data_IF_257968147593
#
_entry.id   IF_257968147593
#
_cell.length_a   1.000
_cell.length_b   1.000
_cell.length_c   1.000
_cell.angle_alpha   90.00
_cell.angle_beta   90.00
_cell.angle_gamma   90.00
#
_symmetry.space_group_name_H-M   'P 1'
#
loop_
_entity.id
_entity.type
_entity.pdbx_description
1 polymer ?
#
# COMPACT_ATOMS: atom_id res chain seq x y z
N UNK A 1 3.73 -4.28 7.48
CA UNK A 1 3.01 -2.64 6.76
C UNK A 1 4.61 -2.33 5.63
N UNK A 2 3.71 -1.45 4.96
CA UNK A 2 5.12 -1.20 3.56
C UNK A 2 4.68 0.46 3.76
N UNK A 3 5.85 0.95 3.52
CA UNK A 3 6.03 2.41 3.43
C UNK A 3 6.55 2.62 2.46
N UNK A 4 6.22 4.26 2.16
CA UNK A 4 6.26 4.95 1.22
C UNK A 4 6.24 6.32 1.56
N UNK A 5 7.96 6.77 1.60
CA UNK A 5 8.45 8.20 1.62
C UNK A 5 8.25 9.28 1.25
N UNK A 6 7.29 9.95 0.82
CA UNK A 6 6.49 11.52 0.09
C UNK A 6 7.68 12.34 -0.03
N UNK A 7 8.77 12.19 0.98
CA UNK A 7 9.70 13.45 0.70
C UNK A 7 10.32 14.13 -0.39
N UNK A 8 10.74 12.93 -1.49
CA UNK A 8 11.62 12.72 -2.56
C UNK A 8 10.57 12.33 -3.85
N UNK A 9 8.81 11.83 -3.64
CA UNK A 9 8.28 11.32 -4.72
C UNK A 9 7.15 12.44 -5.28
N UNK A 10 7.34 12.53 -7.03
CA UNK A 10 6.66 13.13 -7.63
C UNK A 10 4.98 12.75 -7.35
N UNK A 11 3.79 13.51 -7.80
CA UNK A 11 2.55 13.40 -7.94
C UNK A 11 1.81 11.94 -8.32
N UNK A 12 2.69 11.45 -9.90
CA UNK A 12 2.64 10.27 -10.49
C UNK A 12 2.74 9.12 -10.16
N UNK A 13 3.88 9.13 -8.94
CA UNK A 13 4.54 7.53 -8.53
C UNK A 13 3.73 7.14 -7.17
N UNK A 14 3.25 8.62 -6.77
CA UNK A 14 1.93 8.51 -5.65
C UNK A 14 0.66 8.21 -6.19
N UNK A 15 0.30 8.42 -7.66
CA UNK A 15 -1.29 7.70 -7.94
C UNK A 15 -0.64 5.97 -8.14
N UNK A 16 0.56 5.86 -9.00
CA UNK A 16 0.79 5.04 -9.24
C UNK A 16 0.76 4.16 -8.20
N UNK A 17 1.47 4.19 -7.10
CA UNK A 17 1.55 3.48 -5.87
C UNK A 17 -0.33 3.20 -5.10
N UNK A 18 -1.10 3.98 -5.39
CA UNK A 18 -2.64 4.31 -5.03
C UNK A 18 -2.85 2.90 -5.90
N UNK A 19 -2.72 2.85 -6.91
CA UNK A 19 -3.33 2.39 -7.76
C UNK A 19 -2.97 0.69 -7.31
N UNK A 20 -1.90 0.36 -7.72
CA UNK A 20 -1.29 -0.39 -7.23
C UNK A 20 -1.88 -1.92 -6.41
N UNK A 21 -1.73 -0.48 -5.24
CA UNK A 21 -2.25 -1.19 -3.71
C UNK A 21 -3.57 -1.33 -3.96
N UNK A 22 -4.69 -0.33 -4.83
CA UNK A 22 -5.99 -0.51 -4.79
C UNK A 22 -6.07 -2.30 -5.61
N UNK A 23 -5.17 -2.41 -6.67
CA UNK A 23 -5.38 -3.70 -7.39
C UNK A 23 -5.26 -4.76 -6.37
N UNK A 24 -4.37 -4.87 -5.75
CA UNK A 24 -3.49 -6.00 -4.55
C UNK A 24 -4.97 -6.07 -3.64
N UNK A 25 -5.45 -4.99 -3.22
CA UNK A 25 -6.38 -4.81 -1.74
C UNK A 25 -7.75 -5.51 -3.13
N UNK A 26 -8.08 -5.57 -4.12
CA UNK A 26 -9.31 -5.96 -4.50
C UNK A 26 -8.76 -7.90 -5.00
N UNK A 27 -7.75 -8.50 -4.80
CA UNK A 27 -7.37 -9.58 -4.83
C UNK A 27 -7.42 -10.48 -3.27
N UNK A 28 -8.78 -10.81 -3.16
CA UNK A 28 -8.97 -11.95 -2.20
C UNK A 28 -8.39 -13.34 -2.86
N UNK A 29 -7.89 -13.63 -2.56
CA UNK A 29 -7.27 -14.89 -2.43
C UNK A 29 -5.46 -15.40 -1.96
N UNK A 30 -6.19 -16.67 -1.72
CA UNK A 30 -5.60 -17.56 0.09
C UNK A 30 -3.68 -17.35 -0.34
N UNK A 31 -3.43 -17.08 -1.52
CA UNK A 31 -1.88 -17.06 -1.17
C UNK A 31 -1.02 -15.61 -1.51
N UNK A 32 -2.23 -14.77 -1.14
CA UNK A 32 -2.49 -12.83 -1.38
C UNK A 32 -2.30 -12.48 -0.33
N UNK A 33 -1.67 -11.75 0.41
CA UNK A 33 -2.15 -10.85 1.24
C UNK A 33 -3.00 -10.01 1.20
N UNK A 34 -3.81 -10.40 2.02
CA UNK A 34 -5.04 -8.86 1.82
C UNK A 34 -4.52 -7.31 2.66
N UNK A 35 -5.07 -6.80 1.94
CA UNK A 35 -4.53 -4.98 2.10
C UNK A 35 -6.06 -4.67 3.11
N UNK A 36 -5.69 -4.20 4.19
CA UNK A 36 -6.65 -3.70 5.14
C UNK A 36 -6.52 -2.65 4.67
N UNK A 37 -6.04 -1.52 4.78
CA UNK A 37 -5.85 -0.33 4.64
C UNK A 37 -4.59 0.62 3.87
N UNK A 38 -5.20 1.91 3.16
CA UNK A 38 -4.17 2.66 2.43
C UNK A 38 -4.58 3.88 3.10
N UNK A 39 -3.29 4.51 3.69
CA UNK A 39 -3.41 6.02 4.51
C UNK A 39 -2.22 6.84 4.72
N UNK A 40 -2.53 8.10 4.43
CA UNK A 40 -1.64 8.74 4.66
C UNK A 40 -1.61 10.28 5.46
N UNK A 41 -0.33 9.80 6.66
CA UNK A 41 0.16 10.70 7.23
C UNK A 41 1.78 11.26 7.27
N UNK A 42 1.52 12.46 8.12
CA UNK A 42 3.55 13.66 7.82
C UNK A 42 3.53 13.70 6.65
N UNK A 43 3.06 13.17 5.54
CA UNK A 43 3.48 12.81 4.04
C UNK A 43 4.29 11.69 4.00
N UNK A 44 3.71 10.88 4.51
CA UNK A 44 4.11 9.36 3.86
C UNK A 44 2.83 8.51 3.96
N UNK A 45 2.88 7.65 2.61
CA UNK A 45 1.64 7.20 2.65
C UNK A 45 2.07 5.37 2.86
N UNK A 46 1.18 4.49 4.11
CA UNK A 46 1.53 3.50 4.29
C UNK A 46 0.45 2.28 3.77
N UNK A 47 0.55 1.35 3.46
CA UNK A 47 0.13 -0.03 3.27
C UNK A 47 0.01 -0.75 4.42
N UNK A 48 -1.42 -1.32 5.13
CA UNK A 48 -1.59 -1.86 5.92
C UNK A 48 -2.22 -3.25 5.76
N UNK A 49 -1.65 -4.37 6.02
CA UNK A 49 -1.73 -5.60 4.85
C UNK A 49 -1.46 -6.73 6.08
N UNK A 50 -2.26 -7.95 5.69
CA UNK A 50 -2.36 -9.25 6.76
C UNK A 50 -0.98 -9.63 7.04
N UNK A 51 -0.68 -9.89 8.31
CA UNK A 51 0.58 -10.53 8.49
C UNK A 51 0.70 -11.92 8.28
N UNK A 52 1.68 -12.29 7.53
CA UNK A 52 1.71 -13.27 7.28
C UNK A 52 3.16 -13.86 7.78
N UNK A 53 2.92 -15.08 8.98
CA UNK A 53 3.99 -15.04 9.96
C UNK A 53 4.83 -16.53 9.01
N UNK A 54 5.94 -16.57 8.85
CA UNK A 54 6.68 -17.51 7.62
C UNK A 54 8.22 -17.67 8.48
#
# INVERSE_FOLDING_TARGET
LKFLSLTSIGDEEKKRFKREAKAAASLNHPNIATIHAIDETDDQIFIAMEFIEG
#
